data_IF_024307918925
#
_entry.id   IF_024307918925
#
_cell.length_a   1.000
_cell.length_b   1.000
_cell.length_c   1.000
_cell.angle_alpha   90.00
_cell.angle_beta   90.00
_cell.angle_gamma   90.00
#
_symmetry.space_group_name_H-M   'P 1'
#
loop_
_entity.id
_entity.type
_entity.pdbx_description
1 polymer ?
#
# COMPACT_ATOMS: atom_id res chain seq x y z
N UNK A 1 9.48 -5.14 -20.89
CA UNK A 1 9.89 -7.02 -20.94
C UNK A 1 9.44 -7.34 -22.09
N UNK A 2 10.33 -8.64 -22.80
CA UNK A 2 10.12 -8.96 -23.95
C UNK A 2 9.64 -10.45 -23.57
N UNK A 3 8.00 -10.62 -23.22
CA UNK A 3 7.64 -11.69 -22.95
C UNK A 3 7.65 -13.03 -23.96
N UNK A 4 7.63 -12.85 -24.79
CA UNK A 4 7.87 -13.93 -26.13
C UNK A 4 9.00 -14.41 -26.16
N UNK A 5 10.00 -14.45 -25.05
CA UNK A 5 11.32 -15.33 -25.28
C UNK A 5 11.10 -15.94 -23.99
N UNK A 6 10.23 -15.67 -23.23
CA UNK A 6 10.05 -17.04 -22.15
C UNK A 6 9.65 -18.49 -22.67
N UNK A 7 10.74 -19.18 -22.09
CA UNK A 7 10.40 -21.03 -22.37
C UNK A 7 9.18 -21.06 -21.38
N UNK A 8 8.89 -21.99 -21.33
CA UNK A 8 7.64 -22.53 -21.17
C UNK A 8 8.23 -23.71 -19.33
N UNK A 9 9.59 -23.34 -19.35
CA UNK A 9 10.09 -23.58 -18.39
C UNK A 9 10.58 -22.83 -17.12
N UNK A 10 9.96 -21.60 -17.51
CA UNK A 10 9.86 -20.31 -16.20
C UNK A 10 8.76 -19.45 -16.28
N UNK A 11 7.82 -20.84 -16.20
CA UNK A 11 6.61 -20.44 -16.01
C UNK A 11 5.86 -21.24 -15.26
N UNK A 12 5.29 -20.83 -14.08
CA UNK A 12 4.66 -22.03 -13.06
C UNK A 12 3.49 -22.66 -13.84
N UNK A 13 3.29 -23.98 -13.39
CA UNK A 13 2.68 -25.05 -14.35
C UNK A 13 1.29 -24.62 -13.94
N UNK A 14 0.72 -24.18 -12.74
CA UNK A 14 -0.36 -23.76 -12.67
C UNK A 14 -1.08 -22.30 -12.46
N UNK A 15 0.10 -21.68 -13.04
CA UNK A 15 -0.07 -20.18 -13.47
C UNK A 15 -0.27 -19.25 -12.31
N UNK A 16 -0.15 -19.53 -10.99
CA UNK A 16 0.44 -18.87 -9.97
C UNK A 16 1.39 -17.72 -9.87
N UNK A 17 1.59 -16.69 -9.76
CA UNK A 17 2.14 -15.70 -9.53
C UNK A 17 2.99 -15.23 -7.96
N UNK A 18 4.15 -14.86 -7.72
CA UNK A 18 4.24 -14.06 -6.57
C UNK A 18 3.56 -13.00 -6.49
N UNK A 19 3.76 -12.81 -4.91
CA UNK A 19 3.12 -11.36 -4.88
C UNK A 19 3.78 -10.31 -4.94
N UNK A 20 3.55 -8.74 -4.67
CA UNK A 20 4.63 -7.81 -4.15
C UNK A 20 5.84 -7.35 -5.72
N UNK A 21 5.07 -7.47 -6.70
CA UNK A 21 5.52 -7.47 -8.14
C UNK A 21 5.86 -6.03 -8.40
N UNK A 22 4.65 -4.82 -8.07
CA UNK A 22 4.43 -3.58 -9.05
C UNK A 22 5.39 -2.65 -8.26
N UNK A 23 5.81 -2.83 -6.56
CA UNK A 23 6.78 -2.29 -6.10
C UNK A 23 8.40 -1.95 -6.82
N UNK A 24 8.41 -2.68 -8.01
CA UNK A 24 9.69 -2.61 -8.92
C UNK A 24 9.43 -1.67 -10.37
N UNK A 25 8.15 -1.59 -10.46
CA UNK A 25 7.91 -0.81 -11.49
C UNK A 25 8.19 0.32 -11.41
N UNK A 26 8.35 1.36 -10.44
CA UNK A 26 8.71 2.77 -10.42
C UNK A 26 8.06 3.43 -12.04
N UNK A 27 6.88 3.60 -12.73
CA UNK A 27 7.12 3.93 -13.65
C UNK A 27 6.61 5.39 -14.20
N UNK A 28 6.90 6.14 -12.91
CA UNK A 28 7.29 7.55 -13.23
C UNK A 28 6.47 8.15 -14.02
N UNK A 29 4.98 7.94 -14.68
CA UNK A 29 4.19 8.31 -15.46
C UNK A 29 3.55 10.18 -15.04
N UNK A 30 3.50 10.32 -13.74
CA UNK A 30 2.37 11.32 -13.35
C UNK A 30 3.35 12.52 -13.92
N UNK A 31 2.78 13.78 -14.07
CA UNK A 31 3.18 15.15 -14.63
C UNK A 31 3.53 15.83 -13.23
N UNK A 32 2.88 15.76 -12.91
CA UNK A 32 3.21 16.40 -10.90
C UNK A 32 2.86 15.63 -10.43
N UNK A 33 3.31 15.84 -8.84
CA UNK A 33 3.01 14.88 -7.66
C UNK A 33 3.32 15.58 -6.55
N UNK A 34 2.43 14.89 -6.00
CA UNK A 34 1.95 15.81 -4.21
C UNK A 34 2.87 15.69 -3.71
N UNK A 35 3.58 17.09 -3.01
CA UNK A 35 4.56 17.82 -1.74
C UNK A 35 3.75 18.40 -1.18
N UNK A 36 3.79 17.79 0.72
CA UNK A 36 3.42 17.87 1.14
C UNK A 36 3.64 19.49 2.29
N UNK A 37 3.47 20.53 2.59
CA UNK A 37 4.04 21.27 3.42
C UNK A 37 3.89 20.95 5.15
N UNK A 38 5.33 20.45 5.67
CA UNK A 38 4.78 19.60 7.04
C UNK A 38 4.22 20.78 7.99
N UNK A 39 4.83 21.63 7.74
CA UNK A 39 4.15 23.40 8.85
C UNK A 39 2.51 23.98 9.09
N UNK A 40 1.70 23.12 7.66
CA UNK A 40 0.35 23.24 7.32
C UNK A 40 0.09 21.99 8.13
N UNK A 41 0.23 20.72 8.08
CA UNK A 41 -0.16 19.21 7.81
C UNK A 41 -0.07 19.00 9.52
N UNK A 42 -2.19 19.00 10.05
CA UNK A 42 -2.26 18.14 10.85
C UNK A 42 -2.14 16.97 11.64
N UNK A 43 -1.13 16.09 10.58
CA UNK A 43 -1.25 14.39 10.99
C UNK A 43 -2.55 13.66 10.76
N UNK A 44 -3.45 13.48 10.09
CA UNK A 44 -4.65 13.31 10.04
C UNK A 44 -4.57 12.17 8.96
N UNK A 45 -3.89 11.95 8.46
CA UNK A 45 -3.41 10.81 7.40
C UNK A 45 -4.28 10.87 6.54
N UNK A 46 -5.71 11.52 6.19
CA UNK A 46 -6.75 11.32 5.17
C UNK A 46 -6.09 11.73 3.69
N UNK A 47 -4.89 11.71 3.53
CA UNK A 47 -3.94 11.73 2.06
C UNK A 47 -3.64 10.31 1.84
N UNK A 48 -3.65 9.57 3.12
CA UNK A 48 -2.99 8.40 2.95
C UNK A 48 -4.34 7.09 2.44
N UNK A 49 -5.04 7.74 3.43
CA UNK A 49 -6.51 7.05 3.60
C UNK A 49 -7.21 7.38 2.08
N UNK A 50 -7.31 7.86 1.24
CA UNK A 50 -7.83 8.17 -0.09
C UNK A 50 -7.20 7.72 -1.21
N UNK A 51 -5.72 7.55 -0.62
CA UNK A 51 -5.06 7.31 -2.26
C UNK A 51 -5.36 5.88 -2.73
N UNK A 52 -5.64 6.32 -4.27
CA UNK A 52 -5.99 5.01 -5.04
C UNK A 52 -4.77 3.73 -5.15
N UNK A 53 -3.49 4.77 -5.42
CA UNK A 53 -2.14 3.75 -5.79
C UNK A 53 -1.37 3.37 -4.05
N UNK A 54 -1.75 3.87 -3.08
CA UNK A 54 -0.70 3.79 -1.79
C UNK A 54 0.48 4.49 -1.97
N UNK A 55 0.61 5.36 -2.80
CA UNK A 55 1.79 6.66 -3.22
C UNK A 55 2.05 7.60 -2.33
N UNK A 56 1.41 7.69 -1.21
CA UNK A 56 1.42 8.75 -0.17
C UNK A 56 1.17 8.29 1.37
N UNK A 57 2.30 8.32 2.11
CA UNK A 57 2.15 7.46 3.29
C UNK A 57 2.66 8.12 4.66
N UNK A 58 1.95 7.64 5.93
CA UNK A 58 2.85 8.35 6.80
C UNK A 58 3.60 7.30 7.31
N UNK A 59 4.55 7.96 8.35
CA UNK A 59 6.22 7.41 8.38
C UNK A 59 6.01 8.30 10.09
N UNK A 60 6.43 6.97 10.85
CA UNK A 60 6.80 7.92 12.21
C UNK A 60 8.00 7.20 12.56
N UNK A 61 9.16 8.14 12.51
CA UNK A 61 10.52 8.02 12.72
C UNK A 61 10.94 8.53 14.21
N UNK A 62 11.85 7.28 15.11
CA UNK A 62 13.01 8.08 16.53
C UNK A 62 13.62 9.03 15.72
N UNK A 63 13.99 9.83 16.68
CA UNK A 63 15.10 10.86 16.84
C UNK A 63 16.18 10.13 16.52
N UNK A 64 16.75 8.69 16.55
CA UNK A 64 18.27 8.37 15.73
C UNK A 64 18.03 7.99 14.15
N UNK A 65 16.48 7.86 13.71
CA UNK A 65 16.30 7.80 12.25
C UNK A 65 16.24 9.15 11.60
N UNK A 66 15.50 10.25 12.27
CA UNK A 66 15.47 11.35 11.75
C UNK A 66 16.79 12.12 11.79
N UNK A 67 18.13 12.01 12.44
CA UNK A 67 19.40 11.79 12.25
C UNK A 67 19.97 11.37 11.09
N UNK A 68 19.47 9.89 10.46
CA UNK A 68 20.03 9.98 9.62
C UNK A 68 19.32 9.95 7.96
N UNK A 69 17.99 10.88 8.33
CA UNK A 69 17.45 11.38 6.82
C UNK A 69 18.28 11.84 6.20
N UNK A 70 17.49 12.32 4.73
CA UNK A 70 18.69 13.12 3.46
C UNK A 70 18.34 14.12 4.87
N UNK A 71 18.66 15.75 4.06
CA UNK A 71 18.71 17.07 4.39
C UNK A 71 17.47 17.06 3.85
N UNK A 72 16.75 17.03 2.74
CA UNK A 72 15.11 17.39 2.63
C UNK A 72 14.38 16.72 3.18
N UNK A 73 14.09 15.96 4.03
CA UNK A 73 13.62 15.46 4.70
C UNK A 73 12.58 15.78 5.86
N UNK A 74 11.92 16.67 5.82
CA UNK A 74 11.51 17.30 6.48
C UNK A 74 10.27 16.71 7.39
N UNK A 75 10.87 16.40 8.62
CA UNK A 75 9.61 15.50 9.94
C UNK A 75 9.36 16.48 11.13
N UNK A 76 8.34 16.19 11.41
CA UNK A 76 7.56 17.54 12.32
C UNK A 76 7.58 16.09 14.11
N UNK A 77 7.74 17.15 15.14
CA UNK A 77 7.35 16.31 15.65
C UNK A 77 5.88 15.33 16.42
N UNK A 78 5.67 14.26 16.10
CA UNK A 78 4.40 13.74 16.22
C UNK A 78 3.53 13.87 17.32
N UNK A 79 2.16 13.94 17.12
CA UNK A 79 0.92 14.72 17.52
C UNK A 79 0.07 13.64 18.18
N UNK A 80 -0.05 13.68 19.10
CA UNK A 80 -1.19 12.80 20.09
C UNK A 80 -0.59 12.68 21.46
N UNK A 81 -1.00 11.23 21.96
CA UNK A 81 -0.95 10.84 23.38
C UNK A 81 0.00 10.13 23.56
N UNK A 82 0.97 9.13 24.32
CA UNK A 82 1.82 8.91 24.92
C UNK A 82 2.41 7.68 23.96
N UNK A 83 1.10 7.11 23.06
CA UNK A 83 1.56 6.16 21.60
C UNK A 83 2.86 7.02 21.27
N UNK A 84 2.90 7.74 20.65
CA UNK A 84 3.23 9.38 19.54
C UNK A 84 4.60 9.63 20.51
N UNK A 85 4.71 9.38 21.82
CA UNK A 85 5.62 9.98 22.03
C UNK A 85 7.32 9.86 22.11
N UNK A 86 7.74 11.25 21.88
CA UNK A 86 9.83 10.95 20.87
C UNK A 86 9.54 10.29 19.83
N UNK A 87 8.30 10.11 18.49
CA UNK A 87 8.76 10.26 17.61
C UNK A 87 7.89 11.81 16.60
N UNK A 88 8.73 11.64 15.29
CA UNK A 88 8.57 12.39 14.13
C UNK A 88 7.54 11.92 13.18
N UNK A 89 7.03 12.83 12.47
CA UNK A 89 6.07 12.10 11.51
C UNK A 89 6.42 13.24 10.24
N UNK A 90 6.48 12.42 9.22
CA UNK A 90 6.06 12.46 7.81
C UNK A 90 5.28 12.07 7.19
N UNK A 91 4.41 12.85 5.98
CA UNK A 91 3.75 12.21 4.99
C UNK A 91 4.96 12.48 4.11
N UNK A 92 4.34 11.20 3.14
CA UNK A 92 5.87 11.05 2.14
C UNK A 92 5.12 10.43 0.64
N UNK A 93 5.42 10.85 -0.26
CA UNK A 93 4.81 10.88 -1.78
C UNK A 93 5.81 9.75 -2.55
N UNK A 94 5.58 8.72 -3.15
CA UNK A 94 6.22 8.27 -4.14
C UNK A 94 6.44 8.91 -5.62
N UNK A 95 7.45 9.47 -5.99
CA UNK A 95 7.59 10.14 -6.92
C UNK A 95 7.43 9.21 -8.31
N UNK A 96 7.33 8.24 -8.00
CA UNK A 96 7.98 7.44 -8.72
C UNK A 96 6.80 6.31 -9.23
N UNK A 97 5.89 6.01 -8.11
CA UNK A 97 4.45 5.74 -8.54
C UNK A 97 3.48 6.36 -8.59
N UNK A 98 3.49 7.58 -8.19
CA UNK A 98 2.09 8.90 -7.84
C UNK A 98 1.60 8.51 -9.83
N UNK A 99 0.19 8.90 -9.73
CA UNK A 99 -0.17 8.97 -11.42
C UNK A 99 -0.58 10.53 -11.69
N UNK A 100 -0.83 11.46 -10.45
CA UNK A 100 -0.90 12.49 -10.61
C UNK A 100 -2.72 13.12 -10.35
N UNK A 101 -3.60 11.94 -9.89
CA UNK A 101 -4.46 12.35 -9.87
C UNK A 101 -5.22 13.47 -8.94
N UNK A 102 -4.29 13.46 -8.10
CA UNK A 102 -4.87 15.09 -7.21
C UNK A 102 -5.92 14.46 -5.58
N UNK A 103 -6.47 13.68 -5.88
CA UNK A 103 -7.26 13.11 -4.53
C UNK A 103 -6.96 13.56 -3.39
N UNK A 104 -5.33 13.13 -3.37
CA UNK A 104 -5.05 13.46 -1.63
C UNK A 104 -5.07 15.10 -1.37
N UNK A 105 -4.67 16.00 -2.84
CA UNK A 105 -4.49 17.74 -2.54
C UNK A 105 -5.62 18.22 -1.86
N UNK A 106 -6.95 17.37 -2.91
CA UNK A 106 -8.56 17.98 -2.90
C UNK A 106 -8.78 17.55 -1.10
N UNK A 107 -8.53 16.18 -0.93
CA UNK A 107 -9.26 15.47 0.43
C UNK A 107 -8.42 16.19 1.61
N UNK A 108 -7.34 17.34 1.40
CA UNK A 108 -6.49 17.83 2.82
C UNK A 108 -7.30 18.58 3.03
N UNK A 109 -7.98 18.36 4.46
CA UNK A 109 -8.87 20.02 5.28
C UNK A 109 -8.17 20.71 5.70
N UNK A 110 -7.00 20.84 5.58
CA UNK A 110 -5.72 22.36 5.14
C UNK A 110 -5.43 23.02 4.28
N UNK A 111 -5.70 21.99 3.16
CA UNK A 111 -5.00 22.40 1.80
C UNK A 111 -3.39 22.63 1.98
N UNK A 112 -2.66 21.34 2.87
CA UNK A 112 -1.07 21.07 3.21
C UNK A 112 -0.73 20.77 2.02
N UNK A 113 -1.07 20.27 0.78
CA UNK A 113 -0.26 19.41 -0.27
C UNK A 113 -0.56 20.24 -1.55
N UNK A 114 0.16 20.50 -2.32
CA UNK A 114 0.44 21.31 -3.45
C UNK A 114 0.69 20.22 -4.29
N UNK A 115 0.23 20.25 -5.79
CA UNK A 115 1.21 19.68 -6.71
C UNK A 115 2.68 20.38 -7.39
N UNK A 116 3.46 19.62 -7.69
CA UNK A 116 4.65 19.92 -8.17
C UNK A 116 5.02 19.14 -9.36
N UNK A 117 5.82 19.94 -10.49
CA UNK A 117 6.11 18.60 -11.49
C UNK A 117 6.78 18.07 -10.91
N UNK A 118 7.15 16.57 -11.55
CA UNK A 118 7.79 15.55 -10.86
C UNK A 118 9.11 15.65 -11.08
N UNK A 119 9.36 16.23 -12.35
CA UNK A 119 11.08 16.56 -12.64
C UNK A 119 11.71 17.47 -10.96
N UNK A 120 11.03 18.28 -10.86
CA UNK A 120 11.24 19.17 -9.67
C UNK A 120 11.19 19.12 -8.41
N UNK A 121 10.53 17.70 -7.86
CA UNK A 121 9.92 17.26 -7.48
C UNK A 121 11.36 16.38 -6.99
N UNK A 122 11.97 15.70 -8.10
CA UNK A 122 13.12 14.46 -7.75
C UNK A 122 14.04 15.38 -7.77
N UNK A 123 14.48 16.56 -8.20
CA UNK A 123 15.65 17.84 -8.16
C UNK A 123 15.70 18.20 -6.62
N UNK A 124 14.34 18.31 -6.09
CA UNK A 124 14.43 18.37 -4.62
C UNK A 124 13.94 17.39 -3.55
N UNK A 125 14.98 16.27 -4.04
CA UNK A 125 15.55 14.83 -3.78
C UNK A 125 14.24 14.26 -3.03
N UNK A 126 12.26 14.42 -3.58
CA UNK A 126 11.63 13.49 -3.02
C UNK A 126 11.45 12.31 -3.42
N UNK A 127 12.71 12.17 -4.65
CA UNK A 127 13.19 10.36 -4.56
C UNK A 127 13.45 9.65 -3.69
N UNK A 128 14.56 10.47 -2.90
CA UNK A 128 15.80 9.97 -2.28
C UNK A 128 14.83 9.69 -0.59
N UNK A 129 13.81 10.98 -0.62
CA UNK A 129 13.39 10.68 1.01
C UNK A 129 12.25 9.55 1.20
N UNK A 130 11.67 9.56 -0.25
CA UNK A 130 10.97 8.18 -0.63
C UNK A 130 11.75 7.05 -0.17
N UNK A 131 12.55 6.33 -0.67
CA UNK A 131 13.80 5.29 -0.22
C UNK A 131 14.18 5.21 1.10
N UNK A 132 14.59 6.18 1.29
CA UNK A 132 15.10 6.82 2.84
C UNK A 132 13.47 6.19 4.16
N UNK A 133 12.18 6.61 3.37
CA UNK A 133 11.28 6.46 3.98
C UNK A 133 10.90 4.81 3.96
N UNK A 134 10.79 4.57 3.00
CA UNK A 134 10.61 3.22 2.69
C UNK A 134 11.42 2.04 3.81
N UNK A 135 12.58 2.70 4.26
CA UNK A 135 13.70 1.45 5.14
C UNK A 135 13.70 1.77 6.66
N UNK A 136 11.98 3.05 6.78
CA UNK A 136 11.53 2.99 8.51
C UNK A 136 10.96 1.83 8.64
N UNK A 137 11.10 1.09 9.98
CA UNK A 137 10.18 0.03 9.96
C UNK A 137 8.89 0.69 10.67
N UNK A 138 7.95 -0.48 10.20
CA UNK A 138 6.30 -0.24 10.39
C UNK A 138 6.32 0.25 12.18
N UNK A 139 5.63 1.08 12.12
CA UNK A 139 5.26 1.37 13.58
C UNK A 139 3.85 1.08 14.23
N UNK A 140 2.89 0.66 12.82
CA UNK A 140 1.45 0.70 12.82
C UNK A 140 1.17 -0.36 14.17
N UNK A 141 1.61 -1.14 14.82
CA UNK A 141 1.36 -2.08 15.74
C UNK A 141 0.91 -1.22 16.77
N UNK A 142 1.58 -0.15 17.18
CA UNK A 142 1.40 1.25 18.24
C UNK A 142 0.05 1.76 18.47
N UNK A 143 -1.07 1.79 16.65
CA UNK A 143 -2.01 2.02 16.54
C UNK A 143 -3.39 1.13 16.46
N UNK A 144 -4.34 1.57 16.80
CA UNK A 144 -5.51 0.63 16.71
C UNK A 144 -6.14 1.22 14.83
N UNK A 145 -6.10 -0.44 14.38
CA UNK A 145 -5.94 -0.33 12.79
C UNK A 145 -7.56 -0.07 12.57
N UNK A 146 -8.81 -0.06 13.39
CA UNK A 146 -9.79 0.18 13.12
C UNK A 146 -10.14 1.91 13.20
N UNK A 147 -9.16 2.72 13.27
CA UNK A 147 -9.48 4.41 13.55
C UNK A 147 -8.82 4.47 12.22
N UNK A 148 -9.61 6.05 11.52
CA UNK A 148 -9.09 6.36 10.82
C UNK A 148 -7.04 6.85 10.16
N UNK A 149 -6.60 7.25 11.49
CA UNK A 149 -5.49 7.41 11.49
C UNK A 149 -4.17 6.15 11.81
N UNK A 150 -5.25 5.55 12.51
CA UNK A 150 -4.28 4.17 12.85
C UNK A 150 -4.52 3.30 12.22
N UNK A 151 -5.47 3.09 11.12
CA UNK A 151 -5.40 2.24 9.77
C UNK A 151 -3.97 2.72 8.73
N UNK A 152 -4.14 3.99 8.74
CA UNK A 152 -2.91 4.72 8.15
C UNK A 152 -1.23 4.37 7.81
N UNK A 153 -1.13 3.80 9.64
CA UNK A 153 0.14 3.75 9.72
C UNK A 153 0.42 1.95 10.17
N UNK A 154 -0.74 1.02 9.45
CA UNK A 154 -0.39 -0.30 9.17
C UNK A 154 -0.16 -0.01 7.57
N UNK A 155 1.21 -1.17 7.34
CA UNK A 155 1.82 -1.37 6.29
C UNK A 155 0.30 -1.64 4.86
N UNK A 156 0.01 -0.99 4.32
CA UNK A 156 -1.07 -1.10 2.94
C UNK A 156 -0.30 -2.69 2.25
N UNK A 157 -0.96 -3.50 2.33
CA UNK A 157 -0.73 -4.94 1.64
C UNK A 157 -1.55 -4.89 -0.24
N UNK A 158 -1.79 -3.70 -0.89
CA UNK A 158 -2.21 -3.47 -1.61
C UNK A 158 -1.37 -1.92 -2.22
N UNK A 159 -0.36 -2.27 -3.35
CA UNK A 159 0.15 -0.91 -3.34
C UNK A 159 0.25 -0.57 -5.36
N UNK A 160 0.42 0.47 -5.56
CA UNK A 160 0.81 0.50 -7.03
C UNK A 160 0.32 0.12 -8.49
N UNK A 161 -0.65 -0.66 -7.86
CA UNK A 161 -2.12 -1.24 -8.70
C UNK A 161 -1.81 -0.94 -10.18
N UNK A 162 -2.11 -1.49 -11.27
CA UNK A 162 -2.50 -0.61 -12.63
C UNK A 162 -3.74 0.11 -12.81
N UNK A 163 -4.63 0.28 -11.48
CA UNK A 163 -5.57 1.08 -11.71
C UNK A 163 -5.97 2.44 -12.46
N UNK A 164 -6.93 2.89 -12.40
CA UNK A 164 -6.99 4.43 -13.19
C UNK A 164 -6.41 5.28 -12.11
N UNK A 165 -6.08 6.85 -12.73
CA UNK A 165 -5.83 7.73 -11.92
C UNK A 165 -7.20 8.31 -11.16
N UNK A 166 -6.98 8.56 -9.79
CA UNK A 166 -8.41 8.84 -8.77
C UNK A 166 -9.34 7.57 -8.98
N UNK A 167 -8.91 6.44 -9.22
CA UNK A 167 -9.68 4.90 -9.18
C UNK A 167 -10.90 4.94 -7.67
N UNK A 168 -12.09 4.92 -7.88
CA UNK A 168 -12.61 4.70 -6.83
C UNK A 168 -12.66 3.47 -6.39
N UNK A 169 -12.05 2.23 -6.55
CA UNK A 169 -12.19 1.04 -6.00
C UNK A 169 -11.18 0.62 -4.91
N UNK A 170 -9.80 1.18 -5.47
CA UNK A 170 -9.04 0.92 -4.88
C UNK A 170 -8.33 1.15 -3.66
N UNK A 171 -9.00 2.65 -3.08
CA UNK A 171 -8.79 3.02 -1.61
C UNK A 171 -9.40 2.05 -0.38
N UNK A 172 -10.51 1.39 -1.09
CA UNK A 172 -11.78 0.81 -0.23
C UNK A 172 -10.59 -0.75 0.31
N UNK A 173 -10.13 -1.12 -1.43
CA UNK A 173 -9.51 -2.57 -0.94
C UNK A 173 -8.15 -2.60 -0.10
N UNK A 174 -7.48 -1.28 -0.21
CA UNK A 174 -6.27 -0.98 0.40
C UNK A 174 -6.47 -0.88 1.62
N UNK A 175 -7.63 -0.29 2.09
CA UNK A 175 -7.98 0.15 3.54
C UNK A 175 -8.05 -1.31 3.99
N UNK A 176 -9.12 -2.60 3.24
CA UNK A 176 -9.15 -3.74 3.89
C UNK A 176 -7.64 -4.68 4.10
N UNK A 177 -6.91 -4.00 3.47
CA UNK A 177 -5.17 -5.15 3.31
C UNK A 177 -4.87 -4.19 4.86
N UNK A 178 -4.94 -2.71 4.73
CA UNK A 178 -4.54 -2.16 6.24
C UNK A 178 -4.74 -3.18 7.52
N UNK A 179 -6.46 -3.65 7.44
CA UNK A 179 -7.14 -4.03 8.60
C UNK A 179 -6.83 -5.63 9.44
N UNK A 180 -6.77 -6.15 7.46
CA UNK A 180 -7.27 -7.52 7.45
C UNK A 180 -5.93 -8.43 6.68
N UNK A 181 -5.22 -8.00 5.87
CA UNK A 181 -4.27 -7.97 5.12
C UNK A 181 -3.36 -9.56 5.02
N UNK A 182 -2.67 -10.08 6.48
CA UNK A 182 -2.39 -10.58 6.91
C UNK A 182 -2.68 -12.09 7.12
N UNK A 183 -4.13 -12.64 7.09
CA UNK A 183 -4.62 -13.28 7.27
C UNK A 183 -5.83 -13.31 6.27
N UNK A 184 -5.93 -12.33 5.30
CA UNK A 184 -6.89 -12.70 4.60
C UNK A 184 -7.04 -13.39 3.12
N UNK A 185 -7.77 -13.32 2.75
CA UNK A 185 -8.39 -14.76 1.73
C UNK A 185 -9.45 -13.95 0.41
N UNK A 186 -9.09 -13.21 -0.52
CA UNK A 186 -10.06 -13.04 -1.42
C UNK A 186 -10.14 -13.57 -2.47
N UNK A 187 -11.33 -13.93 -2.67
CA UNK A 187 -12.24 -14.52 -4.07
C UNK A 187 -12.33 -13.11 -5.00
N UNK A 188 -11.97 -13.13 -5.92
CA UNK A 188 -12.09 -11.88 -6.59
C UNK A 188 -13.03 -11.89 -8.10
N UNK A 189 -13.90 -11.61 -8.18
CA UNK A 189 -14.70 -11.53 -9.39
C UNK A 189 -13.98 -11.18 -10.47
N UNK A 190 -13.88 -11.78 -11.99
CA UNK A 190 -13.75 -10.80 -12.89
C UNK A 190 -14.24 -9.32 -13.17
N UNK A 191 -13.35 -8.40 -13.51
CA UNK A 191 -13.61 -6.65 -13.49
C UNK A 191 -12.67 -5.76 -13.62
N UNK A 192 -12.71 -4.83 -13.23
CA UNK A 192 -12.13 -3.78 -12.76
C UNK A 192 -10.75 -4.43 -11.99
N UNK A 193 -11.37 -4.87 -10.61
CA UNK A 193 -10.69 -5.80 -9.87
C UNK A 193 -9.85 -6.61 -9.87
N UNK A 194 -10.16 -7.62 -11.28
CA UNK A 194 -8.81 -8.35 -11.37
C UNK A 194 -7.89 -8.11 -12.03
N UNK A 195 -8.12 -7.23 -12.97
CA UNK A 195 -7.78 -6.13 -13.88
C UNK A 195 -6.44 -5.68 -13.57
N UNK A 196 -6.95 -4.64 -12.17
CA UNK A 196 -5.92 -4.04 -10.99
C UNK A 196 -5.17 -4.81 -10.36
N UNK A 197 -6.18 -5.75 -9.95
CA UNK A 197 -5.15 -6.76 -8.94
C UNK A 197 -5.00 -7.75 -9.21
N UNK A 198 -4.66 -8.33 -10.63
CA UNK A 198 -4.37 -9.59 -10.45
C UNK A 198 -3.85 -9.67 -12.55
N UNK A 199 -3.20 -9.03 -12.97
CA UNK A 199 -2.49 -9.01 -13.87
C UNK A 199 -1.06 -9.30 -14.15
N UNK A 200 -0.73 -10.64 -14.58
CA UNK A 200 0.66 -11.27 -14.57
C UNK A 200 1.68 -10.48 -15.18
N UNK A 201 2.45 -10.52 -14.22
CA UNK A 201 3.63 -9.75 -14.00
C UNK A 201 3.45 -8.16 -13.39
N UNK A 202 2.17 -7.46 -12.77
CA UNK A 202 1.48 -6.45 -12.88
C UNK A 202 1.01 -7.03 -11.23
N UNK A 203 1.03 -7.25 -10.27
CA UNK A 203 0.49 -7.76 -9.00
C UNK A 203 0.67 -6.92 -7.95
N UNK A 204 -0.29 -6.43 -7.78
CA UNK A 204 -0.03 -5.18 -6.70
C UNK A 204 -0.47 -5.66 -4.85
N UNK A 205 -0.91 -6.86 -4.70
CA UNK A 205 -1.39 -7.44 -3.28
C UNK A 205 0.40 -7.74 -3.00
N UNK A 206 0.64 -7.03 -1.64
CA UNK A 206 2.03 -7.57 -0.97
C UNK A 206 1.77 -8.14 -0.22
N UNK A 207 3.40 -8.87 0.45
CA UNK A 207 3.35 -9.35 1.70
C UNK A 207 3.76 -8.08 2.58
N UNK A 208 3.74 -8.69 3.65
CA UNK A 208 3.96 -7.72 5.31
C UNK A 208 5.50 -8.17 5.43
N UNK A 209 6.30 -7.02 5.57
CA UNK A 209 7.73 -6.83 5.61
C UNK A 209 8.41 -7.71 6.98
N UNK A 210 7.59 -8.20 8.28
CA UNK A 210 8.31 -8.79 9.31
C UNK A 210 7.71 -9.95 9.39
N UNK A 211 6.36 -10.44 8.70
CA UNK A 211 5.99 -11.48 8.87
C UNK A 211 5.69 -12.31 7.66
N UNK A 212 6.09 -11.78 6.45
CA UNK A 212 5.71 -12.18 5.08
C UNK A 212 4.65 -12.58 4.79
N UNK A 213 3.73 -12.59 5.47
CA UNK A 213 2.32 -12.86 5.28
C UNK A 213 1.48 -11.45 4.30
N UNK A 214 0.69 -12.08 3.41
CA UNK A 214 0.29 -11.22 2.91
C UNK A 214 -1.35 -11.86 2.24
N UNK A 215 -1.89 -10.81 1.52
CA UNK A 215 -3.64 -11.33 1.40
C UNK A 215 -2.96 -12.64 -0.15
N UNK A 216 -4.20 -13.59 0.45
CA UNK A 216 -4.14 -14.75 -0.65
C UNK A 216 -4.73 -14.27 -1.26
N UNK A 217 -4.84 -13.66 -2.78
CA UNK A 217 -5.64 -13.73 -3.85
C UNK A 217 -5.92 -14.20 -5.24
N UNK A 218 -7.15 -14.74 -5.21
CA UNK A 218 -8.01 -15.15 -6.70
C UNK A 218 -8.75 -14.73 -7.34
N UNK A 219 -8.74 -15.56 -8.74
CA UNK A 219 -9.88 -15.07 -9.85
C UNK A 219 -10.33 -15.84 -10.02
N UNK A 220 -11.83 -16.73 -10.09
CA UNK A 220 -11.62 -18.34 -10.70
C UNK A 220 -12.65 -17.37 -11.97
N UNK A 221 -13.49 -16.89 -11.72
CA UNK A 221 -14.80 -16.78 -13.14
C UNK A 221 -15.43 -15.14 -12.84
N UNK A 222 -16.02 -15.09 -13.66
CA UNK A 222 -16.99 -13.43 -14.01
C UNK A 222 -18.28 -14.13 -12.71
N UNK A 223 -19.21 -15.05 -13.62
CA UNK A 223 -20.35 -15.33 -12.59
C UNK A 223 -19.98 -16.53 -11.11
N UNK A 224 -18.81 -17.14 -10.82
CA UNK A 224 -18.75 -17.59 -10.25
C UNK A 224 -18.31 -17.42 -8.57
N UNK A 225 -18.04 -15.93 -8.55
CA UNK A 225 -17.10 -15.48 -7.70
C UNK A 225 -17.54 -15.48 -5.82
N UNK A 226 -19.14 -16.09 -5.95
CA UNK A 226 -19.48 -16.14 -4.76
C UNK A 226 -19.47 -17.49 -4.11
N UNK A 227 -19.65 -18.55 -5.24
CA UNK A 227 -19.54 -19.79 -4.87
C UNK A 227 -17.82 -19.99 -4.79
N UNK A 228 -17.37 -19.38 -5.44
CA UNK A 228 -16.00 -19.94 -5.51
C UNK A 228 -15.26 -19.20 -3.83
N UNK A 229 -15.62 -18.00 -2.97
CA UNK A 229 -15.26 -17.52 -1.98
C UNK A 229 -15.85 -18.61 -1.05
N UNK A 230 -17.03 -19.01 -1.13
CA UNK A 230 -17.39 -20.31 -0.73
C UNK A 230 -16.77 -21.52 0.02
N UNK A 231 -16.58 -21.46 -1.02
CA UNK A 231 -15.50 -22.76 -0.98
C UNK A 231 -14.13 -22.40 -0.29
N UNK A 232 -13.54 -21.47 -0.69
CA UNK A 232 -12.78 -20.90 0.22
C UNK A 232 -13.15 -21.06 1.92
N UNK A 233 -13.97 -20.40 1.73
CA UNK A 233 -14.42 -21.06 3.95
C UNK A 233 -14.83 -21.89 4.25
N UNK A 234 -15.09 -22.94 3.37
CA UNK A 234 -15.41 -23.98 3.79
C UNK A 234 -14.43 -24.77 4.01
N UNK A 235 -13.22 -24.48 3.35
CA UNK A 235 -11.79 -24.93 3.00
C UNK A 235 -11.42 -25.17 4.53
N UNK A 236 -11.35 -23.44 4.94
CA UNK A 236 -10.66 -23.31 6.01
C UNK A 236 -11.47 -24.10 7.42
N UNK A 237 -12.86 -23.95 7.50
CA UNK A 237 -13.51 -24.05 8.61
C UNK A 237 -13.06 -25.79 8.72
N UNK A 238 -12.82 -26.45 7.85
CA UNK A 238 -12.50 -27.79 7.72
C UNK A 238 -11.26 -28.44 8.04
N UNK A 239 -9.90 -27.63 7.68
CA UNK A 239 -8.94 -27.10 8.73
C UNK A 239 -8.69 -27.08 9.75
N UNK A 240 -9.38 -25.84 9.92
CA UNK A 240 -9.56 -25.65 11.33
C UNK A 240 -9.87 -26.71 12.70
N UNK A 241 -11.13 -27.08 12.10
CA UNK A 241 -11.57 -28.46 12.51
C UNK A 241 -10.71 -29.43 12.93
N UNK A 242 -9.81 -29.96 12.07
CA UNK A 242 -8.94 -30.93 11.92
C UNK A 242 -7.75 -30.86 12.87
N UNK A 243 -7.29 -29.29 12.61
CA UNK A 243 -6.44 -29.07 13.68
C UNK A 243 -6.87 -28.27 15.29
N UNK A 244 -8.14 -28.47 15.31
CA UNK A 244 -8.43 -28.50 16.86
C UNK A 244 -8.69 -29.94 17.41
N UNK A 245 -9.21 -31.01 16.52
CA UNK A 245 -9.29 -32.35 16.68
C UNK A 245 -8.27 -32.59 17.61
N UNK A 246 -6.55 -31.81 16.70
CA UNK A 246 -5.25 -32.58 16.80
C UNK A 246 -4.90 -32.19 17.84
N UNK A 247 -5.50 -31.02 18.71
CA UNK A 247 -4.51 -30.51 19.84
C UNK A 247 -5.15 -30.30 21.40
N UNK A 248 -6.35 -30.30 21.03
CA UNK A 248 -7.69 -30.87 22.13
C UNK A 248 -7.78 -32.48 22.18
#
# INVERSE_FOLDING_TARGET
>A
MRGHELKVSEVEADGCVPLSQTRYAKRGVAESVPVVDMDKCIQCNVCSAICPHAVIRPFLLSHAELKKAPEAFDARKATGGNTYAGLHFRIQASPNDCTGCEVCTNACPVGALSMLPRVESLDKGHGDNWDYAMTIPNRGKRFDANTLKGSQFQEPLLEFSGACEGCGETPYAKLVTQMFGKRLIVANATGCSSIWGGTAGWVPYATDKESGKGTAWGNSLFEDNAEYGLGQVIHVRQRRRQLRDRVE
#
